data_IF_268313490597
#
_entry.id   IF_268313490597
#
_cell.length_a   1.000
_cell.length_b   1.000
_cell.length_c   1.000
_cell.angle_alpha   90.00
_cell.angle_beta   90.00
_cell.angle_gamma   90.00
#
_symmetry.space_group_name_H-M   'P 1'
#
loop_
_entity.id
_entity.type
_entity.pdbx_description
1 polymer ?
#
# COMPACT_ATOMS: atom_id res chain seq x y z
N UNK A 1 -31.09 18.30 11.87
CA UNK A 1 -30.13 17.88 11.06
C UNK A 1 -30.04 16.65 11.31
N UNK A 2 -29.85 15.71 10.02
CA UNK A 2 -29.35 14.34 9.83
C UNK A 2 -27.82 14.47 9.84
N UNK A 3 -27.15 13.75 10.66
CA UNK A 3 -25.57 13.42 10.41
C UNK A 3 -25.55 12.45 9.02
N UNK A 4 -24.88 12.30 8.09
CA UNK A 4 -24.26 11.33 6.87
C UNK A 4 -24.14 9.94 7.33
N UNK A 5 -22.92 10.72 7.85
CA UNK A 5 -21.92 9.28 8.22
C UNK A 5 -21.25 9.93 9.77
N UNK A 6 -21.22 8.95 10.95
CA UNK A 6 -20.58 9.17 12.38
C UNK A 6 -19.22 8.18 11.81
N UNK A 7 -18.28 8.25 12.70
CA UNK A 7 -17.15 7.57 13.11
C UNK A 7 -16.09 7.64 14.30
N UNK A 8 -15.46 6.92 13.92
CA UNK A 8 -13.73 6.81 14.52
C UNK A 8 -13.09 7.41 13.70
N UNK A 9 -11.59 7.92 13.93
CA UNK A 9 -10.76 7.84 13.18
C UNK A 9 -9.31 7.94 13.81
N UNK A 10 -8.06 7.38 13.15
CA UNK A 10 -6.93 7.22 13.66
C UNK A 10 -6.72 6.66 15.21
N UNK A 11 -7.36 5.70 15.28
CA UNK A 11 -6.87 4.79 16.34
C UNK A 11 -5.74 4.19 15.98
N UNK A 12 -5.04 3.99 16.77
CA UNK A 12 -3.36 3.04 17.23
C UNK A 12 -4.11 1.94 17.62
N UNK A 13 -3.74 0.75 16.97
CA UNK A 13 -4.50 -0.73 17.73
C UNK A 13 -3.35 -1.55 16.89
N UNK A 14 -2.82 -2.46 18.03
CA UNK A 14 -1.88 -3.98 17.72
C UNK A 14 -2.78 -4.78 16.59
N UNK A 15 -1.82 -5.17 15.63
CA UNK A 15 -2.73 -5.98 14.77
C UNK A 15 -1.84 -7.40 14.41
N UNK A 16 -2.28 -8.09 13.75
CA UNK A 16 -1.28 -9.38 13.05
C UNK A 16 -1.62 -9.73 11.44
N UNK A 17 -0.70 -9.65 10.82
CA UNK A 17 -0.95 -9.70 9.78
C UNK A 17 -0.24 -11.60 9.18
N UNK A 18 -0.96 -11.64 7.83
CA UNK A 18 0.07 -13.20 7.39
C UNK A 18 1.42 -12.57 6.38
N UNK A 19 2.18 -13.39 7.06
CA UNK A 19 3.34 -13.54 5.70
C UNK A 19 3.24 -14.49 4.73
N UNK A 20 3.75 -14.69 3.52
CA UNK A 20 4.02 -15.38 2.21
C UNK A 20 5.20 -16.54 2.91
N UNK A 21 6.02 -16.17 3.91
CA UNK A 21 6.95 -17.01 4.34
C UNK A 21 5.90 -18.05 5.71
N UNK A 22 4.97 -18.19 5.60
CA UNK A 22 3.90 -18.91 6.63
C UNK A 22 3.85 -18.59 7.79
N UNK A 23 4.46 -17.39 8.13
CA UNK A 23 3.98 -16.75 9.72
C UNK A 23 3.54 -15.63 9.45
N UNK A 24 3.10 -15.09 10.87
CA UNK A 24 2.23 -13.98 11.46
C UNK A 24 3.56 -13.00 11.82
N UNK A 25 3.19 -11.30 11.51
CA UNK A 25 3.90 -9.81 11.62
C UNK A 25 2.92 -9.55 12.54
N UNK A 26 3.42 -8.81 13.75
CA UNK A 26 2.69 -8.35 14.98
C UNK A 26 3.38 -6.94 14.07
N UNK A 27 2.03 -5.92 13.86
CA UNK A 27 2.22 -4.55 13.68
C UNK A 27 1.34 -3.73 14.25
N UNK A 28 1.34 -2.41 14.54
CA UNK A 28 0.65 -1.28 14.85
C UNK A 28 -0.36 -0.66 13.88
N UNK A 29 -1.36 -0.87 13.58
CA UNK A 29 -2.51 -0.34 12.51
C UNK A 29 -2.94 1.13 12.95
N UNK A 30 -3.59 2.07 12.30
CA UNK A 30 -4.18 3.60 12.86
C UNK A 30 -5.49 2.71 11.25
N UNK A 31 -6.63 2.39 12.18
CA UNK A 31 -7.75 2.14 12.10
C UNK A 31 -8.74 3.64 12.13
N UNK A 32 -9.28 3.89 11.20
CA UNK A 32 -10.41 4.55 10.50
C UNK A 32 -11.73 3.94 10.56
N UNK A 33 -12.80 4.62 11.27
CA UNK A 33 -13.96 3.54 11.00
C UNK A 33 -15.13 4.87 11.07
N UNK A 34 -15.79 4.65 9.41
CA UNK A 34 -16.98 4.77 9.15
C UNK A 34 -18.44 4.41 9.14
N UNK A 35 -19.47 5.00 9.73
CA UNK A 35 -20.70 4.30 9.48
C UNK A 35 -21.69 5.04 9.32
N UNK A 36 -22.86 4.53 8.37
CA UNK A 36 -23.89 4.87 8.24
C UNK A 36 -25.49 5.07 9.12
N UNK A 37 -25.10 5.79 10.28
CA UNK A 37 -26.16 5.55 11.70
C UNK A 37 -28.10 5.84 10.96
N UNK A 38 -28.74 5.52 11.49
CA UNK A 38 -30.20 5.45 11.39
C UNK A 38 -30.46 7.13 12.71
N UNK A 39 -31.17 7.73 12.12
CA UNK A 39 -31.22 8.65 12.87
C UNK A 39 -31.56 9.02 14.34
N UNK A 40 -31.72 7.98 15.23
CA UNK A 40 -32.00 7.79 16.29
C UNK A 40 -30.94 7.36 17.46
N UNK A 41 -29.27 6.69 16.96
CA UNK A 41 -28.68 5.64 17.56
C UNK A 41 -27.93 6.37 18.67
N UNK A 42 -28.01 6.24 20.09
CA UNK A 42 -27.52 6.56 21.14
C UNK A 42 -26.37 5.62 21.89
N UNK A 43 -25.65 4.62 21.35
CA UNK A 43 -24.88 3.82 21.73
C UNK A 43 -23.53 4.40 20.79
N UNK A 44 -22.06 4.12 21.96
CA UNK A 44 -21.01 4.29 21.61
C UNK A 44 -20.71 3.55 20.30
N UNK A 45 -20.17 4.34 19.29
CA UNK A 45 -19.51 3.74 18.06
C UNK A 45 -17.94 3.23 18.79
N UNK A 46 -17.49 4.05 19.35
CA UNK A 46 -16.16 3.67 19.65
C UNK A 46 -15.97 2.47 20.99
N UNK A 47 -16.65 2.22 21.42
CA UNK A 47 -17.27 1.38 22.57
C UNK A 47 -17.57 -0.15 21.75
N UNK A 48 -18.34 -0.42 20.78
CA UNK A 48 -18.51 -1.05 19.86
C UNK A 48 -17.61 -1.75 19.06
N UNK A 49 -17.16 -0.34 18.44
CA UNK A 49 -16.21 -0.97 17.64
C UNK A 49 -14.46 -1.76 18.07
N UNK A 50 -13.91 -1.00 19.23
CA UNK A 50 -13.14 -1.41 19.94
C UNK A 50 -13.30 -3.10 20.24
N UNK A 51 -14.78 -3.67 20.94
CA UNK A 51 -15.46 -4.78 21.23
C UNK A 51 -15.35 -5.50 19.97
N UNK A 52 -15.63 -5.27 18.91
CA UNK A 52 -15.52 -5.99 17.79
C UNK A 52 -14.27 -6.34 17.30
N UNK A 53 -13.10 -5.18 17.28
CA UNK A 53 -11.73 -5.01 16.83
C UNK A 53 -10.81 -6.31 17.67
N UNK A 54 -11.24 -6.54 19.01
CA UNK A 54 -10.69 -7.49 20.20
C UNK A 54 -10.60 -8.99 19.54
N UNK A 55 -12.12 -8.61 18.86
CA UNK A 55 -12.30 -10.37 18.55
C UNK A 55 -11.59 -10.77 17.59
N UNK A 56 -10.94 -9.73 16.56
CA UNK A 56 -10.53 -10.06 15.02
C UNK A 56 -9.42 -10.02 14.97
N UNK A 57 -8.50 -9.18 15.46
CA UNK A 57 -7.01 -8.44 15.67
C UNK A 57 -6.22 -9.53 15.55
N UNK A 58 -6.40 -10.93 16.27
CA UNK A 58 -5.36 -11.96 15.90
C UNK A 58 -5.09 -12.06 14.55
N UNK A 59 -5.80 -12.38 13.50
CA UNK A 59 -5.53 -12.12 12.07
C UNK A 59 -6.23 -11.42 11.18
N UNK A 60 -5.66 -10.30 10.88
CA UNK A 60 -6.32 -9.44 9.89
C UNK A 60 -6.08 -9.70 8.27
N UNK A 61 -7.00 -10.31 7.44
CA UNK A 61 -6.86 -10.48 6.53
C UNK A 61 -8.39 -10.34 4.92
N UNK A 62 -8.58 -10.14 4.44
CA UNK A 62 -9.61 -9.86 3.51
C UNK A 62 -11.20 -10.54 3.95
N UNK A 63 -10.98 -11.86 4.32
CA UNK A 63 -12.29 -12.31 4.62
C UNK A 63 -12.43 -11.99 6.55
N UNK A 64 -11.55 -11.87 7.32
CA UNK A 64 -11.73 -11.44 8.43
C UNK A 64 -12.32 -10.03 8.76
N UNK A 65 -11.53 -8.81 7.80
CA UNK A 65 -12.55 -7.48 7.49
C UNK A 65 -13.94 -7.69 7.23
N UNK A 66 -14.21 -8.99 6.32
CA UNK A 66 -15.55 -9.06 5.75
C UNK A 66 -16.30 -9.43 7.11
N UNK A 67 -16.07 -10.25 8.04
CA UNK A 67 -16.51 -10.56 8.92
C UNK A 67 -16.69 -9.51 10.49
N UNK A 68 -15.71 -9.02 10.52
CA UNK A 68 -15.77 -7.51 11.24
C UNK A 68 -16.32 -6.60 11.24
N UNK A 69 -16.88 -6.56 9.23
CA UNK A 69 -17.48 -5.22 9.38
C UNK A 69 -19.10 -5.47 9.33
N UNK A 70 -19.33 -6.55 8.75
CA UNK A 70 -20.74 -6.99 9.03
C UNK A 70 -21.18 -7.28 11.10
N UNK A 71 -20.59 -7.74 11.50
CA UNK A 71 -20.85 -7.66 13.37
C UNK A 71 -20.92 -6.04 13.35
N UNK A 72 -19.75 -5.24 13.14
CA UNK A 72 -19.57 -3.94 13.33
C UNK A 72 -21.11 -3.13 12.86
N UNK A 73 -21.51 -3.40 11.42
CA UNK A 73 -22.87 -3.18 11.25
C UNK A 73 -24.19 -3.64 11.70
N UNK A 74 -23.98 -4.60 12.44
CA UNK A 74 -25.07 -5.34 12.78
C UNK A 74 -25.42 -4.62 14.54
N UNK A 75 -24.43 -4.79 15.21
CA UNK A 75 -24.38 -4.12 16.06
C UNK A 75 -24.50 -2.88 16.80
N UNK A 76 -23.89 -2.03 15.67
CA UNK A 76 -24.39 -0.54 15.20
C UNK A 76 -25.73 -0.17 14.42
N UNK A 77 -26.41 -1.17 13.80
CA UNK A 77 -27.18 -0.89 13.13
C UNK A 77 -27.08 -0.17 12.26
N UNK A 78 -26.22 -0.09 11.83
CA UNK A 78 -25.92 0.76 10.52
C UNK A 78 -26.06 0.13 9.02
N UNK A 79 -26.93 1.44 8.15
CA UNK A 79 -26.89 1.13 6.86
C UNK A 79 -25.68 0.57 5.95
N UNK A 80 -24.32 0.99 6.10
CA UNK A 80 -23.24 0.57 5.70
C UNK A 80 -22.00 0.94 7.03
N UNK A 81 -20.94 -0.02 6.58
CA UNK A 81 -19.73 0.53 7.59
C UNK A 81 -19.19 0.67 6.70
N UNK A 82 -17.55 1.05 6.74
CA UNK A 82 -16.14 1.28 6.00
C UNK A 82 -15.06 1.58 7.21
N UNK A 83 -14.18 0.83 6.68
CA UNK A 83 -12.77 0.93 7.87
C UNK A 83 -12.16 0.78 6.67
N UNK A 84 -10.74 1.57 7.11
CA UNK A 84 -9.70 1.70 6.32
C UNK A 84 -8.36 1.60 7.62
N UNK A 85 -7.61 0.63 7.36
CA UNK A 85 -7.00 0.29 8.21
C UNK A 85 -5.41 0.55 7.58
N UNK A 86 -4.70 1.20 8.35
CA UNK A 86 -2.84 1.35 7.52
C UNK A 86 -2.22 1.12 8.72
N UNK A 87 -0.75 0.05 8.30
CA UNK A 87 0.15 -0.45 8.73
C UNK A 87 1.14 -0.48 8.42
N UNK A 88 2.48 -0.49 9.24
CA UNK A 88 3.92 -0.50 8.28
C UNK A 88 3.88 -2.22 8.24
N UNK A 89 4.55 -2.56 7.03
CA UNK A 89 4.77 -4.09 6.60
C UNK A 89 6.07 -4.38 6.85
N UNK A 90 6.67 -5.06 7.05
CA UNK A 90 8.37 -5.66 7.13
C UNK A 90 8.59 -6.42 6.16
N UNK A 91 9.88 -6.57 5.56
CA UNK A 91 10.17 -7.74 4.60
C UNK A 91 11.46 -7.21 4.87
N UNK A 92 11.96 -9.12 5.40
CA UNK A 92 13.64 -8.41 4.96
C UNK A 92 13.89 -8.94 3.45
N UNK A 93 15.06 -8.57 3.29
CA UNK A 93 15.56 -8.11 1.84
C UNK A 93 16.96 -8.14 2.07
N UNK A 94 17.24 -9.02 1.04
CA UNK A 94 18.85 -9.24 1.27
C UNK A 94 19.73 -8.10 -0.16
N UNK A 95 20.74 -7.47 0.55
CA UNK A 95 21.71 -6.42 -0.04
C UNK A 95 22.28 -7.53 -1.37
N UNK A 96 21.93 -6.74 -2.69
CA UNK A 96 22.67 -7.34 -3.90
C UNK A 96 23.72 -7.95 -3.99
N UNK A 97 24.91 -7.59 -3.44
CA UNK A 97 25.74 -7.93 -3.28
C UNK A 97 26.48 -8.74 -2.65
N UNK A 98 26.28 -8.51 -1.53
CA UNK A 98 26.81 -8.71 -0.14
C UNK A 98 25.98 -10.01 0.70
N UNK A 99 24.51 -9.69 0.08
CA UNK A 99 23.38 -10.61 0.64
C UNK A 99 23.43 -10.62 2.20
N UNK A 100 23.54 -9.55 2.66
CA UNK A 100 23.64 -9.13 3.90
C UNK A 100 21.83 -8.68 4.20
N UNK A 101 21.23 -9.25 5.31
CA UNK A 101 19.78 -8.90 5.48
C UNK A 101 19.62 -7.84 6.31
N UNK A 102 18.70 -7.18 5.62
CA UNK A 102 18.48 -6.07 5.89
C UNK A 102 16.78 -5.96 5.86
N UNK A 103 15.87 -5.49 7.68
CA UNK A 103 14.16 -5.50 7.46
C UNK A 103 14.09 -4.10 6.48
N UNK A 104 12.82 -4.15 5.54
CA UNK A 104 12.81 -2.99 5.40
C UNK A 104 11.57 -2.92 5.26
N UNK A 105 10.76 -1.58 5.83
CA UNK A 105 9.01 -1.31 5.82
C UNK A 105 8.60 -0.52 4.46
N UNK A 106 7.90 -1.24 4.32
CA UNK A 106 6.17 -0.45 3.68
C UNK A 106 5.25 -0.22 4.16
N UNK A 107 4.55 0.80 3.52
CA UNK A 107 3.15 1.43 4.22
C UNK A 107 1.69 0.35 3.29
N UNK A 108 0.74 -0.66 4.10
CA UNK A 108 0.06 -1.45 3.31
C UNK A 108 -1.30 -0.77 3.94
N UNK A 109 -2.26 -0.82 3.12
CA UNK A 109 -3.48 -0.14 3.79
C UNK A 109 -4.36 -1.65 3.39
N UNK A 110 -5.30 -1.87 4.06
CA UNK A 110 -6.89 -2.28 4.27
C UNK A 110 -7.88 -1.35 4.13
N UNK A 111 -9.08 -1.38 2.83
CA UNK A 111 -9.92 -0.62 2.92
C UNK A 111 -11.28 -1.59 2.56
N UNK A 112 -12.48 -1.74 3.51
CA UNK A 112 -13.34 -2.53 3.28
C UNK A 112 -14.52 -1.77 3.82
N UNK A 113 -15.59 -1.90 2.97
CA UNK A 113 -16.93 -1.26 2.97
C UNK A 113 -17.97 -2.41 2.95
N UNK A 114 -19.14 -2.82 3.67
CA UNK A 114 -20.00 -3.40 3.63
C UNK A 114 -21.73 -2.39 3.45
N UNK A 115 -22.38 -3.20 3.24
CA UNK A 115 -23.81 -2.36 2.48
C UNK A 115 -23.82 -2.09 1.22
N UNK A 116 -23.93 -0.39 0.82
CA UNK A 116 -24.07 0.32 -0.41
C UNK A 116 -22.63 -0.15 -0.93
N UNK A 117 -21.74 0.22 -0.25
CA UNK A 117 -20.28 0.54 -1.30
C UNK A 117 -19.52 -0.88 -0.37
N UNK A 118 -19.97 -2.48 -0.70
CA UNK A 118 -19.63 -3.84 -0.50
C UNK A 118 -18.44 -3.71 -1.71
N UNK A 119 -16.86 -3.79 -1.02
CA UNK A 119 -15.82 -3.53 -1.87
C UNK A 119 -14.61 -4.05 -1.12
N UNK A 120 -13.15 -4.49 -1.30
CA UNK A 120 -12.00 -4.64 -0.30
C UNK A 120 -11.19 -4.18 -0.97
N UNK A 121 -10.43 -3.56 -0.74
CA UNK A 121 -9.47 -2.50 -1.75
C UNK A 121 -7.78 -3.30 -0.77
N UNK A 122 -6.93 -3.30 -0.89
CA UNK A 122 -5.46 -3.84 -0.95
C UNK A 122 -4.66 -2.61 -1.84
N UNK A 123 -3.81 -1.50 -0.61
CA UNK A 123 -3.16 -0.40 -1.18
C UNK A 123 -1.48 -1.21 -0.59
N UNK A 124 -0.41 -1.13 -1.32
CA UNK A 124 0.76 -0.66 -0.97
C UNK A 124 1.84 0.64 -1.45
N UNK A 125 1.98 1.36 -0.60
CA UNK A 125 2.94 2.34 -0.88
C UNK A 125 4.72 2.22 -0.78
N UNK A 126 5.54 1.80 -1.62
CA UNK A 126 6.39 0.78 -2.09
C UNK A 126 7.24 2.51 -2.56
N UNK A 127 8.43 2.53 -1.47
CA UNK A 127 9.53 3.45 -1.57
C UNK A 127 10.47 3.00 -3.02
N UNK A 128 10.87 3.42 -3.78
CA UNK A 128 11.53 3.12 -4.90
C UNK A 128 13.18 4.28 -5.62
N UNK A 129 14.09 3.91 -5.66
CA UNK A 129 14.32 4.90 -6.52
C UNK A 129 14.55 5.01 -7.99
N UNK A 130 14.09 6.41 -8.69
CA UNK A 130 14.28 6.98 -9.67
C UNK A 130 15.15 7.22 -10.39
N UNK A 131 15.98 7.45 -11.20
CA UNK A 131 16.68 8.32 -12.02
C UNK A 131 16.52 8.47 -13.44
N UNK A 132 16.59 10.06 -13.40
CA UNK A 132 15.90 10.42 -14.76
C UNK A 132 16.44 10.27 -16.17
N UNK A 133 16.15 10.02 -17.03
CA UNK A 133 16.40 9.66 -18.57
C UNK A 133 17.11 10.95 -18.86
N UNK A 134 16.73 12.04 -18.80
CA UNK A 134 17.04 13.35 -19.65
C UNK A 134 18.31 13.43 -18.77
N UNK A 135 18.47 13.58 -17.77
CA UNK A 135 19.67 14.12 -16.84
C UNK A 135 21.13 13.51 -17.38
N UNK A 136 20.59 11.88 -17.65
CA UNK A 136 21.19 10.86 -17.85
C UNK A 136 22.50 11.36 -19.37
N UNK A 137 21.22 11.90 -20.18
CA UNK A 137 21.47 12.07 -21.68
C UNK A 137 22.32 13.05 -21.84
N UNK A 138 22.10 14.17 -21.04
CA UNK A 138 22.61 15.62 -21.73
C UNK A 138 23.49 15.85 -20.87
N UNK A 139 23.91 15.28 -19.62
CA UNK A 139 24.76 14.98 -19.04
C UNK A 139 26.54 14.99 -19.29
N UNK A 140 27.31 15.30 -19.03
CA UNK A 140 28.60 14.68 -19.20
C UNK A 140 28.90 13.19 -18.57
N UNK A 141 28.60 13.57 -17.48
CA UNK A 141 29.04 12.46 -16.37
C UNK A 141 27.52 12.99 -15.24
N UNK A 142 27.27 11.46 -14.43
CA UNK A 142 26.18 11.58 -13.67
C UNK A 142 24.77 11.64 -14.34
N UNK A 143 23.88 11.52 -13.43
CA UNK A 143 22.78 11.60 -13.43
C UNK A 143 21.59 12.08 -12.58
N UNK A 144 20.88 12.85 -12.22
CA UNK A 144 20.24 13.10 -10.76
C UNK A 144 19.31 12.14 -10.84
N UNK A 145 18.79 11.28 -9.34
CA UNK A 145 18.38 10.75 -9.01
C UNK A 145 17.70 11.05 -7.53
N UNK A 146 16.66 10.36 -7.18
CA UNK A 146 15.86 10.74 -5.78
C UNK A 146 14.99 9.47 -5.43
N UNK A 147 14.24 9.81 -4.18
CA UNK A 147 13.19 9.04 -3.61
C UNK A 147 11.93 8.96 -4.60
N UNK A 148 11.49 8.14 -4.81
CA UNK A 148 10.28 8.20 -5.65
C UNK A 148 9.38 7.07 -4.66
N UNK A 149 7.69 7.18 -4.67
CA UNK A 149 6.86 6.15 -4.34
C UNK A 149 5.67 6.08 -5.18
N UNK A 150 6.40 4.69 -5.30
CA UNK A 150 5.06 3.48 -6.00
C UNK A 150 3.60 3.45 -5.21
N UNK A 151 2.09 3.77 -5.44
CA UNK A 151 1.31 3.43 -4.63
C UNK A 151 0.74 2.17 -5.99
N UNK A 152 -0.23 1.17 -5.08
CA UNK A 152 -0.17 0.38 -5.90
C UNK A 152 -1.50 -0.55 -5.36
N UNK A 153 -2.66 0.58 -5.88
CA UNK A 153 -4.11 -0.60 -5.21
C UNK A 153 -4.90 -1.12 -6.31
N UNK A 154 -5.63 -2.17 -5.39
CA UNK A 154 -5.85 -3.73 -5.79
C UNK A 154 -7.23 -3.51 -5.40
N UNK A 155 -8.30 -4.21 -6.19
CA UNK A 155 -9.27 -5.22 -6.23
C UNK A 155 -9.04 -6.26 -6.61
N UNK A 156 -9.39 -7.62 -6.15
CA UNK A 156 -8.79 -9.08 -6.37
C UNK A 156 -9.70 -10.39 -6.12
N UNK A 157 -9.76 -11.17 -7.07
CA UNK A 157 -10.54 -11.97 -6.67
C UNK A 157 -10.02 -13.23 -5.51
N UNK A 158 -10.01 -13.94 -4.98
CA UNK A 158 -9.48 -15.06 -4.96
C UNK A 158 -8.79 -14.61 -3.67
N UNK A 159 -7.08 -14.18 -3.74
CA UNK A 159 -6.00 -14.36 -2.66
C UNK A 159 -5.08 -13.74 -3.30
N UNK A 160 -4.62 -12.61 -2.72
CA UNK A 160 -2.77 -12.17 -2.88
C UNK A 160 -2.06 -12.05 -1.89
N UNK A 161 -1.05 -11.80 -2.37
CA UNK A 161 0.19 -11.51 -0.94
C UNK A 161 0.45 -10.08 -0.95
N UNK A 162 0.61 -9.49 0.00
CA UNK A 162 1.29 -7.85 0.23
C UNK A 162 2.45 -8.26 -1.09
N UNK A 163 3.62 -8.87 -0.67
CA UNK A 163 4.56 -9.23 -1.37
C UNK A 163 4.02 -9.63 -2.96
N UNK A 164 3.50 -9.45 -3.06
CA UNK A 164 3.26 -9.87 -4.73
C UNK A 164 2.98 -8.32 -5.04
N UNK A 165 2.32 -7.31 -4.76
CA UNK A 165 2.04 -6.31 -4.95
C UNK A 165 3.33 -5.13 -4.59
N UNK A 166 4.25 -5.25 -3.23
CA UNK A 166 5.67 -4.91 -3.18
C UNK A 166 6.25 -4.82 -4.81
N UNK A 167 6.34 -6.21 -4.49
CA UNK A 167 7.36 -6.64 -5.82
C UNK A 167 7.07 -5.83 -7.05
N UNK A 168 6.05 -5.86 -7.43
CA UNK A 168 5.39 -5.55 -8.62
C UNK A 168 5.73 -3.82 -8.69
N UNK A 169 5.37 -3.03 -7.57
CA UNK A 169 5.60 -1.73 -7.61
C UNK A 169 7.33 -1.58 -7.25
N UNK A 170 7.85 -2.18 -6.71
CA UNK A 170 9.69 -2.49 -6.88
C UNK A 170 10.17 -2.38 -7.80
N UNK A 171 9.57 -3.16 -9.12
CA UNK A 171 9.72 -3.39 -9.91
C UNK A 171 9.76 -2.13 -10.79
N UNK A 172 8.42 -1.36 -10.76
CA UNK A 172 8.50 -0.01 -11.37
C UNK A 172 10.00 1.08 -11.16
N UNK A 173 10.88 0.59 -9.93
CA UNK A 173 11.31 1.82 -10.12
C UNK A 173 12.79 1.41 -11.11
N UNK A 174 13.92 2.68 -10.81
CA UNK A 174 15.29 2.52 -11.78
C UNK A 174 16.09 1.36 -10.53
N UNK A 175 16.32 1.38 -9.48
CA UNK A 175 16.40 0.08 -8.40
C UNK A 175 15.51 0.41 -7.35
N UNK A 176 15.38 -0.61 -6.48
CA UNK A 176 14.76 -0.94 -5.18
C UNK A 176 15.39 -0.53 -4.21
N UNK A 177 14.99 -0.40 -3.10
CA UNK A 177 15.64 0.52 -1.95
C UNK A 177 15.85 -0.61 -1.42
N UNK A 178 16.72 -0.54 -0.01
CA UNK A 178 17.60 -1.89 0.73
C UNK A 178 17.89 -0.52 2.17
N UNK A 179 17.05 -0.89 3.22
CA UNK A 179 17.62 -0.57 4.54
C UNK A 179 18.96 -0.45 5.34
N UNK A 180 19.94 -1.25 4.54
CA UNK A 180 21.33 -1.49 4.77
C UNK A 180 22.48 -2.10 3.70
N UNK A 181 23.25 -1.36 3.10
CA UNK A 181 23.84 -1.57 2.28
C UNK A 181 25.40 -0.98 2.45
N UNK A 182 26.07 -2.07 1.95
CA UNK A 182 27.33 -1.86 2.24
C UNK A 182 28.26 -1.39 1.00
N UNK A 183 29.21 -1.22 1.21
CA UNK A 183 30.50 -0.46 -0.08
C UNK A 183 29.65 -1.44 -1.69
N UNK A 184 29.88 -2.71 -1.95
CA UNK A 184 29.79 -3.25 -2.95
C UNK A 184 28.29 -3.18 -3.19
N UNK A 185 27.44 -3.01 -2.52
CA UNK A 185 26.15 -3.00 -2.75
C UNK A 185 25.68 -1.50 -3.05
N UNK A 186 25.95 -0.72 -2.20
CA UNK A 186 25.99 0.68 -2.58
C UNK A 186 26.33 0.69 -4.39
N UNK A 187 27.72 0.53 -5.04
CA UNK A 187 27.98 0.65 -6.19
C UNK A 187 27.08 -0.30 -6.91
N UNK A 188 26.46 -1.44 -6.67
CA UNK A 188 25.51 -1.95 -7.12
C UNK A 188 24.44 -1.61 -7.83
N UNK A 189 23.94 -0.76 -6.55
CA UNK A 189 22.34 -0.04 -6.47
C UNK A 189 22.44 1.13 -7.80
N UNK A 190 23.49 1.90 -7.48
CA UNK A 190 24.05 3.12 -8.16
C UNK A 190 24.07 2.50 -9.70
N UNK A 191 24.35 1.55 -9.61
CA UNK A 191 24.89 1.53 -11.38
C UNK A 191 23.86 1.08 -12.09
N UNK A 192 22.97 -0.10 -11.13
CA UNK A 192 21.63 -0.47 -11.25
C UNK A 192 20.59 0.73 -12.08
N UNK A 193 20.57 1.55 -10.88
CA UNK A 193 19.93 2.72 -11.34
C UNK A 193 20.05 3.71 -12.18
N UNK A 194 21.24 3.76 -12.28
CA UNK A 194 21.97 5.14 -13.54
C UNK A 194 21.57 3.73 -15.05
N UNK A 195 21.73 2.64 -15.27
CA UNK A 195 21.70 1.81 -16.02
C UNK A 195 20.64 1.68 -16.51
N UNK A 196 19.22 1.60 -15.71
CA UNK A 196 17.86 1.89 -16.37
C UNK A 196 16.75 2.98 -15.25
N UNK A 197 17.32 4.13 -16.17
CA UNK A 197 16.53 5.66 -16.02
C UNK A 197 15.11 4.98 -16.13
N UNK A 198 14.41 5.92 -15.39
CA UNK A 198 12.99 5.51 -16.16
C UNK A 198 11.66 7.19 -15.20
N UNK A 199 11.06 7.64 -16.70
CA UNK A 199 10.67 8.53 -16.16
C UNK A 199 9.31 8.09 -14.82
N UNK A 200 8.72 9.15 -14.15
CA UNK A 200 7.27 8.51 -13.75
C UNK A 200 6.71 7.98 -14.71
N UNK A 201 6.18 8.72 -15.63
CA UNK A 201 5.49 7.51 -16.73
C UNK A 201 5.85 6.22 -17.17
N UNK A 202 7.00 5.83 -17.41
CA UNK A 202 7.51 4.45 -17.55
C UNK A 202 7.15 3.92 -16.29
N UNK A 203 7.66 4.04 -15.44
CA UNK A 203 7.25 3.17 -13.80
C UNK A 203 6.28 3.37 -13.42
N UNK A 204 5.08 4.31 -13.83
CA UNK A 204 3.63 3.84 -13.76
C UNK A 204 3.21 2.74 -14.67
N UNK A 205 3.33 3.20 -16.29
CA UNK A 205 3.13 1.95 -17.16
C UNK A 205 3.65 0.36 -16.80
N UNK A 206 4.89 0.29 -16.22
CA UNK A 206 5.91 -0.99 -15.77
C UNK A 206 4.83 -1.59 -14.72
N UNK A 207 4.30 -1.10 -13.79
CA UNK A 207 3.75 -1.52 -13.02
C UNK A 207 2.22 -1.88 -13.80
N UNK A 208 1.48 -0.82 -14.07
CA UNK A 208 -0.02 -1.18 -14.31
C UNK A 208 0.53 -2.10 -15.75
N UNK A 209 1.50 -2.31 -16.31
CA UNK A 209 1.72 -4.14 -17.16
C UNK A 209 1.64 -5.27 -16.30
N UNK A 210 1.82 -5.23 -15.52
CA UNK A 210 2.39 -6.33 -14.36
C UNK A 210 0.90 -6.48 -13.45
N UNK A 211 0.09 -5.44 -13.01
CA UNK A 211 -0.95 -5.52 -12.58
C UNK A 211 -2.29 -6.16 -13.47
N UNK A 212 -1.94 -5.62 -14.66
CA UNK A 212 -2.94 -5.95 -15.73
C UNK A 212 -2.48 -7.86 -16.30
N UNK A 213 -1.57 -8.09 -16.06
CA UNK A 213 -1.09 -9.60 -16.80
C UNK A 213 -1.76 -10.54 -15.09
N UNK A 214 -1.91 -9.75 -14.04
CA UNK A 214 -2.11 -10.66 -12.78
C UNK A 214 -3.57 -11.58 -12.76
N UNK A 215 -3.42 -12.84 -13.13
CA UNK A 215 -4.94 -13.16 -13.17
C UNK A 215 -6.17 -13.07 -12.01
N UNK A 216 -5.43 -12.50 -10.66
CA UNK A 216 -6.28 -12.27 -9.38
C UNK A 216 -6.94 -10.82 -9.48
N UNK A 217 -6.12 -9.98 -10.14
CA UNK A 217 -6.34 -8.71 -9.61
C UNK A 217 -7.76 -7.87 -10.71
N UNK A 218 -8.63 -7.41 -10.74
CA UNK A 218 -9.92 -7.30 -11.05
C UNK A 218 -9.91 -6.20 -11.65
N UNK A 219 -8.87 -4.91 -10.60
CA UNK A 219 -9.07 -3.22 -11.07
C UNK A 219 -7.74 -3.19 -10.04
N UNK A 220 -7.38 -2.37 -10.50
CA UNK A 220 -6.25 -1.55 -10.26
C UNK A 220 -6.10 -0.30 -10.34
N UNK A 221 -5.37 0.71 -9.69
CA UNK A 221 -5.07 1.90 -9.86
C UNK A 221 -3.46 2.25 -9.23
N UNK A 222 -2.54 3.12 -10.11
CA UNK A 222 -1.14 3.07 -9.72
C UNK A 222 -0.71 4.56 -9.81
N UNK A 223 -0.31 5.00 -8.61
CA UNK A 223 0.78 6.15 -8.71
C UNK A 223 1.95 5.89 -8.39
N UNK A 224 2.83 6.91 -9.06
CA UNK A 224 4.05 7.07 -9.10
C UNK A 224 4.89 8.72 -8.86
N UNK A 225 4.95 8.99 -7.59
CA UNK A 225 5.67 10.01 -6.70
C UNK A 225 7.00 10.21 -7.04
N UNK A 226 7.42 11.26 -7.69
CA UNK A 226 8.64 11.19 -7.71
C UNK A 226 9.08 12.94 -7.04
N UNK A 227 10.02 12.47 -5.77
CA UNK A 227 10.37 13.81 -4.87
C UNK A 227 11.54 14.06 -5.27
N UNK A 228 11.44 14.78 -6.68
CA UNK A 228 12.35 15.57 -6.85
C UNK A 228 13.26 15.99 -6.35
N UNK A 229 14.75 15.82 -6.59
CA UNK A 229 16.10 16.11 -6.09
C UNK A 229 16.47 17.68 -6.83
N UNK A 230 15.96 18.07 -7.42
CA UNK A 230 16.28 19.23 -8.11
C UNK A 230 15.24 20.43 -8.59
N UNK A 231 14.29 19.94 -7.69
CA UNK A 231 13.18 21.00 -7.72
C UNK A 231 12.09 21.11 -6.23
N UNK A 232 11.66 22.00 -6.09
CA UNK A 232 10.44 22.21 -5.05
C UNK A 232 9.15 21.81 -5.41
N UNK A 233 8.83 21.08 -5.94
CA UNK A 233 7.87 20.05 -6.80
C UNK A 233 7.78 18.67 -6.48
N UNK A 234 7.53 17.63 -6.05
CA UNK A 234 7.36 16.39 -7.45
C UNK A 234 6.68 15.96 -8.61
N UNK A 235 7.45 15.41 -9.57
CA UNK A 235 6.74 14.83 -10.95
C UNK A 235 6.28 13.37 -10.36
N UNK A 236 4.77 13.49 -11.09
CA UNK A 236 3.77 12.35 -11.15
C UNK A 236 2.78 12.06 -11.81
N UNK A 237 2.88 10.79 -12.09
CA UNK A 237 2.23 9.51 -13.26
C UNK A 237 0.85 8.90 -12.62
N UNK A 238 -0.38 8.68 -12.98
CA UNK A 238 -1.41 7.95 -12.54
C UNK A 238 -1.88 6.84 -13.81
N UNK A 239 -2.59 6.22 -13.31
CA UNK A 239 -2.99 5.15 -13.99
C UNK A 239 -4.31 4.04 -13.33
N UNK A 240 -5.42 4.37 -13.90
CA UNK A 240 -6.89 3.87 -13.13
C UNK A 240 -7.50 2.75 -14.19
N UNK A 241 -7.40 1.40 -14.33
CA UNK A 241 -7.76 0.30 -15.02
C UNK A 241 -8.75 0.68 -15.25
N UNK A 242 -9.71 1.69 -14.75
CA UNK A 242 -10.99 1.63 -16.10
C UNK A 242 -10.64 2.41 -17.06
N UNK A 243 -10.21 3.51 -17.24
CA UNK A 243 -9.41 4.45 -17.77
C UNK A 243 -8.76 3.65 -19.21
N UNK A 244 -8.12 2.39 -19.27
CA UNK A 244 -7.57 1.91 -20.23
C UNK A 244 -8.00 0.78 -20.36
N UNK A 245 -9.41 0.31 -20.07
CA UNK A 245 -10.34 -0.82 -20.89
C UNK A 245 -11.04 -0.79 -21.27
#
# INVERSE_FOLDING_TARGET
MKLNTVGIKDIRYPVRVREKSGGMQETVASISLQVSLPSQYRESCVSTFIKVLNTYQDEMSNRIFRNLLAEVKEELRAESAHVEMTFPYFLEKKAPATGTPGLMEYTCRFTGGIGKDEDFILSVWVPVTTLCPCSREISDCGAHNQRGEVNLTVKYSGFIWMEELIAMAEAGGSCEVYSLLKRPDEKYVTEKAYNNPMFVEDAVRKVAEQAMAHPAITWFSVSVESFESIHKHSAYAYVDSDEIR
#
